data_IF_017914669650
#
_entry.id   IF_017914669650
#
_cell.length_a   1.000
_cell.length_b   1.000
_cell.length_c   1.000
_cell.angle_alpha   90.00
_cell.angle_beta   90.00
_cell.angle_gamma   90.00
#
_symmetry.space_group_name_H-M   'P 1'
#
loop_
_entity.id
_entity.type
_entity.pdbx_description
1 polymer ?
#
# COMPACT_ATOMS: atom_id res chain seq x y z
N UNK A 1 -28.66 -27.73 11.73
CA UNK A 1 -26.82 -27.76 12.20
C UNK A 1 -26.23 -26.97 11.62
N UNK A 2 -26.14 -25.68 12.18
CA UNK A 2 -24.68 -24.98 11.99
C UNK A 2 -23.50 -25.81 11.38
N UNK A 3 -22.55 -26.14 10.81
CA UNK A 3 -21.46 -26.26 10.66
C UNK A 3 -20.41 -25.57 11.33
N UNK A 4 -20.01 -26.38 12.33
CA UNK A 4 -18.56 -25.80 13.22
C UNK A 4 -17.99 -24.88 11.88
N UNK A 5 -17.30 -23.66 12.14
CA UNK A 5 -15.97 -23.54 11.44
C UNK A 5 -14.80 -24.38 11.50
N UNK A 6 -13.80 -24.59 10.92
CA UNK A 6 -12.48 -25.26 10.91
C UNK A 6 -12.17 -24.98 11.93
N UNK A 7 -11.53 -25.26 12.91
CA UNK A 7 -10.46 -25.00 13.86
C UNK A 7 -9.43 -24.48 13.55
N UNK A 8 -9.05 -24.39 12.19
CA UNK A 8 -7.97 -24.00 12.10
C UNK A 8 -7.81 -23.68 10.51
N UNK A 9 -8.88 -21.87 10.41
CA UNK A 9 -7.88 -21.35 9.30
C UNK A 9 -6.71 -21.48 8.92
N UNK A 10 -6.53 -21.89 8.07
CA UNK A 10 -4.99 -21.66 7.59
C UNK A 10 -4.57 -20.35 7.09
N UNK A 11 -3.59 -19.81 7.52
CA UNK A 11 -2.92 -18.52 7.29
C UNK A 11 -2.97 -18.08 5.88
N UNK A 12 -3.81 -17.26 5.53
CA UNK A 12 -4.38 -16.98 3.97
C UNK A 12 -3.53 -16.45 3.15
N UNK A 13 -1.97 -15.96 4.12
CA UNK A 13 -0.68 -15.35 3.54
C UNK A 13 0.20 -16.62 3.38
N UNK A 14 0.25 -17.67 3.96
CA UNK A 14 0.90 -18.99 3.83
C UNK A 14 0.08 -19.86 3.09
N UNK A 15 -0.96 -19.74 2.53
CA UNK A 15 -1.56 -20.46 1.40
C UNK A 15 -1.57 -19.86 -0.04
N UNK A 16 -1.41 -18.30 0.11
CA UNK A 16 -1.59 -17.46 -0.74
C UNK A 16 -0.07 -16.62 -0.96
N UNK A 17 1.30 -17.38 -1.12
CA UNK A 17 2.25 -16.42 -0.99
C UNK A 17 2.39 -15.41 -1.91
N UNK A 18 3.25 -14.37 -1.57
CA UNK A 18 4.36 -13.40 -2.76
C UNK A 18 4.67 -14.64 -3.62
N UNK A 19 3.87 -14.97 -4.94
CA UNK A 19 4.62 -15.83 -5.57
C UNK A 19 5.43 -15.35 -6.78
N UNK A 20 5.74 -16.03 -8.16
CA UNK A 20 6.33 -15.59 -9.28
C UNK A 20 5.35 -14.82 -10.45
N UNK A 21 4.31 -14.69 -10.27
CA UNK A 21 3.45 -13.99 -11.25
C UNK A 21 4.11 -12.43 -11.24
N UNK A 22 3.61 -11.78 -12.41
CA UNK A 22 3.59 -10.64 -12.41
C UNK A 22 2.61 -10.04 -12.12
N UNK A 23 2.62 -8.75 -11.30
CA UNK A 23 1.57 -8.31 -10.07
C UNK A 23 1.43 -6.72 -10.69
N UNK A 24 0.15 -6.31 -10.60
CA UNK A 24 0.32 -4.55 -10.69
C UNK A 24 0.12 -4.17 -9.15
N UNK A 25 1.40 -3.54 -8.83
CA UNK A 25 1.28 -2.45 -7.78
C UNK A 25 0.41 -1.33 -7.43
N UNK A 26 -0.08 -0.79 -6.86
CA UNK A 26 -1.55 -0.14 -5.84
C UNK A 26 -0.76 1.14 -5.41
N UNK A 27 -0.69 2.13 -5.01
CA UNK A 27 -0.71 3.03 -4.07
C UNK A 27 -2.42 3.54 -3.97
N UNK A 28 -2.43 3.42 -2.34
CA UNK A 28 -3.84 3.99 -2.20
C UNK A 28 -3.79 5.13 -0.64
N UNK A 29 -4.29 6.00 -0.84
CA UNK A 29 -4.20 7.01 0.13
C UNK A 29 -5.37 7.62 0.31
N UNK A 30 -5.76 7.44 1.87
CA UNK A 30 -6.60 7.46 3.13
C UNK A 30 -6.99 8.96 3.00
N UNK A 31 -8.02 9.24 3.50
CA UNK A 31 -8.38 10.30 4.60
C UNK A 31 -9.23 9.79 5.48
N UNK A 32 -9.38 10.33 6.78
CA UNK A 32 -10.09 10.16 8.06
C UNK A 32 -11.32 11.05 7.48
N UNK A 33 -12.12 10.89 8.14
CA UNK A 33 -13.58 11.66 7.95
C UNK A 33 -13.10 12.40 8.97
N UNK A 34 -13.16 12.62 9.64
CA UNK A 34 -12.69 13.66 10.40
C UNK A 34 -11.38 14.80 10.43
N UNK A 35 -10.77 14.52 9.39
CA UNK A 35 -9.72 15.46 9.13
C UNK A 35 -10.02 16.80 7.90
N UNK A 36 -10.73 17.75 8.01
CA UNK A 36 -10.74 18.64 7.25
C UNK A 36 -9.55 19.66 6.22
N UNK A 37 -8.03 19.32 7.19
CA UNK A 37 -7.04 19.30 7.06
C UNK A 37 -5.95 18.25 5.70
N UNK A 38 -5.54 18.74 4.69
CA UNK A 38 -5.32 17.53 3.71
C UNK A 38 -3.96 17.60 4.07
N UNK A 39 -3.76 17.72 5.46
CA UNK A 39 -2.10 17.67 5.89
C UNK A 39 -1.74 15.97 6.12
N UNK A 40 -2.60 15.07 6.89
CA UNK A 40 -2.24 13.94 6.48
C UNK A 40 -3.03 12.58 6.10
N UNK A 41 -2.65 12.20 5.18
CA UNK A 41 -2.95 11.34 4.77
C UNK A 41 -2.56 9.79 4.57
N UNK A 42 -3.35 8.75 5.42
CA UNK A 42 -2.28 7.55 5.22
C UNK A 42 -2.53 6.75 4.03
N UNK A 43 -0.96 6.17 3.92
CA UNK A 43 -0.87 5.67 2.25
C UNK A 43 -0.45 4.51 2.54
N UNK A 44 -1.02 3.68 1.72
CA UNK A 44 -0.74 2.30 1.45
C UNK A 44 0.14 1.80 0.03
N UNK A 45 0.90 0.79 0.22
CA UNK A 45 0.84 0.07 -1.28
C UNK A 45 0.63 -1.37 -1.17
N UNK A 46 0.22 -1.77 -2.22
CA UNK A 46 -0.44 -3.05 -2.32
C UNK A 46 -0.09 -3.75 -3.54
N UNK A 47 -0.70 -5.14 -3.32
CA UNK A 47 -0.82 -6.11 -4.74
C UNK A 47 -1.51 -7.22 -4.45
N UNK A 48 -2.27 -7.54 -5.21
CA UNK A 48 -2.91 -8.92 -5.07
C UNK A 48 -2.76 -10.34 -5.20
N UNK A 49 -2.48 -11.14 -4.15
CA UNK A 49 -1.42 -12.30 -4.31
C UNK A 49 -2.35 -13.97 -4.97
N UNK A 50 -3.57 -13.76 -4.53
CA UNK A 50 -4.81 -14.68 -5.15
C UNK A 50 -6.32 -13.48 -5.01
N UNK A 51 -7.13 -14.46 -6.05
CA UNK A 51 -8.57 -14.22 -6.24
C UNK A 51 -9.41 -15.58 -5.50
N UNK A 52 -10.31 -15.59 -4.83
CA UNK A 52 -10.59 -16.62 -4.40
C UNK A 52 -12.14 -16.41 -3.99
N UNK A 53 -12.63 -17.55 -5.09
CA UNK A 53 -14.31 -17.10 -5.96
C UNK A 53 -14.38 -17.73 -6.70
N UNK A 54 -15.74 -18.29 -7.03
CA UNK A 54 -16.24 -18.52 -8.46
C UNK A 54 -16.02 -17.82 -9.86
N UNK A 55 -15.64 -16.79 -9.93
CA UNK A 55 -15.66 -16.30 -11.44
C UNK A 55 -14.77 -15.07 -11.36
N UNK A 56 -14.34 -14.65 -12.00
CA UNK A 56 -13.46 -13.21 -12.25
C UNK A 56 -14.26 -12.16 -12.27
N UNK A 57 -15.79 -12.04 -12.18
CA UNK A 57 -16.32 -11.05 -11.92
C UNK A 57 -17.47 -11.29 -10.57
N UNK A 58 -17.28 -12.38 -9.86
CA UNK A 58 -18.19 -12.41 -8.99
C UNK A 58 -17.92 -11.60 -8.39
N UNK A 59 -19.37 -10.98 -7.28
CA UNK A 59 -19.15 -10.04 -5.94
C UNK A 59 -18.48 -10.47 -4.91
N UNK A 60 -18.89 -12.18 -5.03
CA UNK A 60 -17.90 -12.21 -4.03
C UNK A 60 -16.53 -13.24 -3.85
N UNK A 61 -15.77 -12.85 -5.39
CA UNK A 61 -14.43 -12.77 -5.05
C UNK A 61 -13.81 -12.10 -4.28
N UNK A 62 -12.73 -13.10 -2.98
CA UNK A 62 -12.43 -12.66 -1.90
C UNK A 62 -10.95 -12.31 -2.32
N UNK A 63 -10.39 -10.92 -2.30
CA UNK A 63 -9.14 -10.67 -2.81
C UNK A 63 -7.79 -11.05 -1.44
N UNK A 64 -6.45 -11.89 -1.74
CA UNK A 64 -5.74 -11.79 -0.60
C UNK A 64 -4.95 -11.00 -1.00
N UNK A 65 -4.76 -9.46 -0.31
CA UNK A 65 -3.51 -8.58 -0.49
C UNK A 65 -2.47 -8.40 0.55
N UNK A 66 -1.34 -8.31 -0.18
CA UNK A 66 -0.48 -8.10 0.38
C UNK A 66 0.08 -6.48 0.31
N UNK A 67 -0.18 -5.95 1.74
CA UNK A 67 0.71 -4.68 1.66
C UNK A 67 1.69 -3.95 2.23
N UNK A 68 2.22 -2.76 2.14
CA UNK A 68 3.32 -2.44 2.89
C UNK A 68 2.47 -0.94 3.38
N UNK A 69 2.65 -0.95 4.51
CA UNK A 69 2.18 0.54 5.23
C UNK A 69 3.23 1.11 6.15
N UNK A 70 3.49 2.47 6.52
CA UNK A 70 3.96 2.63 8.16
C UNK A 70 2.67 2.86 9.02
N UNK A 71 3.21 2.10 10.14
CA UNK A 71 2.14 2.21 11.21
C UNK A 71 2.06 3.11 12.29
N UNK A 72 1.28 3.79 12.57
CA UNK A 72 1.44 4.49 13.95
C UNK A 72 2.23 5.78 14.05
N UNK A 73 1.86 6.54 13.04
CA UNK A 73 2.21 8.21 12.68
C UNK A 73 1.18 9.09 13.65
N UNK A 74 1.09 9.96 13.97
CA UNK A 74 0.30 10.72 14.33
C UNK A 74 -1.20 11.08 13.49
N UNK A 75 -2.08 10.32 14.06
CA UNK A 75 -3.26 10.32 13.59
C UNK A 75 -3.99 9.23 13.64
N UNK A 76 -5.57 9.10 14.04
CA UNK A 76 -5.94 7.85 14.14
C UNK A 76 -6.84 7.40 13.09
N UNK A 77 -5.50 6.48 12.35
CA UNK A 77 -6.17 5.70 11.35
C UNK A 77 -6.72 4.37 11.47
N UNK A 78 -7.99 4.40 12.23
CA UNK A 78 -8.71 3.39 12.59
C UNK A 78 -9.17 2.92 11.44
N UNK A 79 -9.24 1.57 11.58
CA UNK A 79 -10.23 0.61 10.12
C UNK A 79 -11.45 1.03 10.11
N UNK A 80 -12.01 2.24 10.52
CA UNK A 80 -13.70 2.74 10.05
C UNK A 80 -13.68 2.99 9.02
N UNK A 81 -14.26 2.25 8.17
CA UNK A 81 -14.76 2.88 6.71
C UNK A 81 -13.52 2.70 5.28
N UNK A 82 -13.29 1.70 5.04
CA UNK A 82 -11.93 1.97 3.61
C UNK A 82 -12.86 2.25 2.27
N UNK A 83 -13.88 2.91 2.28
CA UNK A 83 -14.80 3.45 1.19
C UNK A 83 -14.06 4.76 0.93
N UNK A 84 -13.45 5.48 1.83
CA UNK A 84 -12.67 6.95 1.33
C UNK A 84 -11.20 6.50 0.85
N UNK A 85 -11.00 5.69 0.16
CA UNK A 85 -9.60 5.83 -0.70
C UNK A 85 -9.85 6.83 -1.76
N UNK A 86 -9.86 7.87 -1.53
CA UNK A 86 -10.10 10.07 -1.97
C UNK A 86 -9.02 9.53 -3.27
N UNK A 87 -7.96 9.16 -3.38
CA UNK A 87 -6.77 8.55 -4.20
C UNK A 87 -6.00 7.32 -4.40
N UNK A 88 -6.85 7.16 -5.28
CA UNK A 88 -5.89 5.44 -5.80
C UNK A 88 -4.87 6.10 -7.31
N UNK A 89 -3.43 4.96 -7.34
CA UNK A 89 -3.10 4.81 -8.38
C UNK A 89 -2.49 3.72 -8.97
N UNK A 90 -2.17 3.40 -10.23
CA UNK A 90 -1.27 1.78 -10.30
C UNK A 90 0.34 2.27 -10.84
N UNK A 91 0.94 1.92 -9.45
CA UNK A 91 2.39 2.42 -10.09
C UNK A 91 3.34 1.45 -10.90
N UNK A 92 2.46 0.67 -11.53
CA UNK A 92 2.77 -0.70 -12.38
C UNK A 92 2.74 -1.97 -12.00
N UNK A 93 3.32 -2.73 -13.27
CA UNK A 93 3.37 -4.11 -13.10
C UNK A 93 4.83 -4.75 -12.68
N UNK A 94 4.79 -5.62 -11.55
CA UNK A 94 6.44 -5.86 -11.30
C UNK A 94 6.71 -7.45 -10.84
N UNK A 95 7.80 -8.01 -11.30
CA UNK A 95 7.72 -9.17 -11.36
C UNK A 95 8.21 -9.41 -9.90
N UNK A 96 8.11 -10.77 -9.06
CA UNK A 96 8.59 -11.25 -7.98
C UNK A 96 10.13 -10.61 -7.64
N UNK A 97 10.98 -10.60 -8.42
CA UNK A 97 12.63 -9.98 -8.30
C UNK A 97 12.29 -8.68 -8.12
N UNK A 98 11.08 -7.56 -8.50
CA UNK A 98 11.24 -6.47 -8.51
C UNK A 98 10.30 -5.92 -7.18
N UNK A 99 9.45 -6.80 -6.91
CA UNK A 99 8.39 -6.70 -5.58
C UNK A 99 9.21 -6.38 -3.87
N UNK A 100 10.35 -8.24 -4.34
CA UNK A 100 10.97 -7.95 -3.23
C UNK A 100 12.05 -7.02 -2.85
N UNK A 101 12.45 -6.31 -4.35
CA UNK A 101 13.47 -5.24 -4.23
C UNK A 101 12.74 -4.08 -3.27
N UNK A 102 11.17 -4.05 -4.17
CA UNK A 102 10.43 -2.85 -3.46
C UNK A 102 10.26 -2.87 -1.74
N UNK A 103 10.03 -4.21 -1.39
CA UNK A 103 10.34 -4.53 0.21
C UNK A 103 11.57 -4.27 0.75
N UNK A 104 12.38 -4.33 0.16
CA UNK A 104 13.70 -3.90 0.88
C UNK A 104 14.39 -2.68 0.85
N UNK A 105 13.89 -1.70 -0.53
CA UNK A 105 13.89 -0.28 -0.25
C UNK A 105 12.72 -0.02 0.88
N UNK A 106 11.82 -0.56 0.57
CA UNK A 106 10.69 0.23 2.13
C UNK A 106 11.24 -0.33 3.18
N UNK A 107 11.89 -0.94 3.83
CA UNK A 107 12.66 -1.35 5.04
C UNK A 107 13.78 -0.41 5.11
N UNK A 108 14.36 0.20 4.18
CA UNK A 108 15.30 1.37 4.73
C UNK A 108 15.05 2.73 4.31
N UNK A 109 13.69 2.88 3.86
CA UNK A 109 12.99 4.35 4.12
C UNK A 109 12.93 4.42 5.50
N UNK A 110 13.57 5.61 6.61
CA UNK A 110 13.55 5.75 7.36
C UNK A 110 11.68 6.48 8.04
N UNK A 111 10.86 5.57 8.98
CA UNK A 111 9.88 6.51 9.34
C UNK A 111 9.56 6.31 11.11
N UNK A 112 9.83 8.17 10.94
CA UNK A 112 9.68 8.08 12.45
C UNK A 112 7.96 8.65 12.86
N UNK A 113 7.47 7.85 13.71
CA UNK A 113 6.08 7.86 14.28
C UNK A 113 6.02 9.28 14.82
N UNK A 114 6.55 9.39 15.46
CA UNK A 114 6.78 10.90 16.43
C UNK A 114 6.81 12.12 15.42
N UNK A 115 7.07 11.90 14.15
CA UNK A 115 7.14 13.24 13.19
C UNK A 115 6.12 13.83 13.38
N UNK A 116 5.57 15.36 13.33
CA UNK A 116 5.07 15.92 13.09
C UNK A 116 5.05 16.79 11.31
N UNK A 117 6.08 16.52 11.19
CA UNK A 117 6.74 17.16 9.92
C UNK A 117 6.47 15.92 8.59
N UNK A 118 7.17 15.19 9.03
CA UNK A 118 7.34 14.19 8.08
C UNK A 118 6.64 12.68 8.22
N UNK A 119 5.36 13.23 7.28
CA UNK A 119 4.15 11.69 7.68
C UNK A 119 4.48 10.55 6.88
N UNK A 120 3.70 9.39 6.80
CA UNK A 120 3.17 8.18 5.51
C UNK A 120 3.76 8.62 4.14
N UNK A 121 3.26 10.15 4.06
CA UNK A 121 2.94 10.84 2.60
C UNK A 121 4.46 11.31 2.06
N UNK A 122 5.58 11.76 3.59
CA UNK A 122 7.03 11.69 2.91
C UNK A 122 7.78 10.15 2.91
N UNK A 123 7.37 9.66 4.01
CA UNK A 123 7.87 8.25 3.57
C UNK A 123 7.69 7.24 2.43
N UNK A 124 6.26 7.62 2.07
CA UNK A 124 5.55 6.99 0.15
C UNK A 124 6.61 7.99 -1.12
N UNK A 125 7.39 9.07 -0.89
CA UNK A 125 7.78 9.50 -1.39
C UNK A 125 9.41 9.31 -1.55
N UNK A 126 9.56 9.34 -0.33
CA UNK A 126 11.04 8.81 -0.49
C UNK A 126 11.04 6.98 -0.79
N UNK A 127 10.48 6.33 -0.75
CA UNK A 127 10.25 4.84 -1.30
C UNK A 127 9.58 5.11 -2.54
N UNK A 128 8.94 5.86 -3.27
CA UNK A 128 9.04 6.19 -5.17
C UNK A 128 10.03 6.79 -5.21
N UNK A 129 11.29 7.76 -4.71
CA UNK A 129 12.32 8.02 -5.44
C UNK A 129 13.01 6.88 -5.39
N UNK A 130 13.14 5.84 -4.18
CA UNK A 130 14.46 4.91 -4.18
C UNK A 130 13.95 3.65 -4.80
N UNK A 131 12.93 3.52 -5.18
CA UNK A 131 12.46 2.92 -6.65
C UNK A 131 12.83 3.25 -8.30
N UNK A 132 12.28 4.66 -7.95
CA UNK A 132 12.94 5.53 -9.34
C UNK A 132 14.57 5.08 -9.55
N UNK A 133 15.46 5.72 -8.59
CA UNK A 133 17.20 5.15 -7.94
C UNK A 133 17.22 4.21 -8.87
N UNK A 134 16.69 3.42 -8.25
CA UNK A 134 16.61 1.52 -8.42
C UNK A 134 16.12 0.98 -9.79
N UNK A 135 16.03 1.54 -10.87
CA UNK A 135 15.07 1.61 -12.52
C UNK A 135 14.08 0.91 -11.59
N UNK A 136 13.58 0.28 -10.95
CA UNK A 136 12.36 -0.17 -10.87
C UNK A 136 10.60 0.87 -11.50
N UNK A 137 10.81 2.34 -11.05
CA UNK A 137 9.52 2.68 -11.94
C UNK A 137 10.53 3.73 -12.96
N UNK A 138 9.51 4.16 -14.16
CA UNK A 138 9.92 4.96 -14.84
C UNK A 138 9.57 6.68 -14.07
N UNK A 139 10.28 7.59 -14.00
CA UNK A 139 10.16 8.89 -13.76
C UNK A 139 9.14 9.58 -14.26
N UNK A 140 8.45 8.90 -15.52
CA UNK A 140 7.72 9.63 -15.93
C UNK A 140 6.21 9.17 -14.78
N UNK A 141 6.32 7.89 -14.43
CA UNK A 141 5.55 7.87 -12.92
C UNK A 141 5.47 7.80 -12.08
N UNK A 142 6.88 8.69 -11.81
CA UNK A 142 6.91 9.23 -10.90
C UNK A 142 6.02 10.85 -10.44
N UNK A 143 6.17 11.53 -11.71
CA UNK A 143 5.83 12.96 -12.04
C UNK A 143 4.40 12.60 -11.55
N UNK A 144 3.85 11.53 -12.80
CA UNK A 144 1.90 11.24 -12.27
C UNK A 144 1.65 11.21 -11.23
N UNK A 145 2.54 9.93 -10.34
CA UNK A 145 1.98 9.63 -8.76
C UNK A 145 1.97 11.40 -7.70
N UNK A 146 3.12 11.79 -7.77
CA UNK A 146 3.33 12.75 -7.36
C UNK A 146 2.51 14.32 -7.48
N UNK A 147 2.01 14.39 -8.74
CA UNK A 147 0.77 15.16 -9.04
C UNK A 147 -0.17 14.61 -8.73
N UNK A 148 -0.94 13.25 -8.68
CA UNK A 148 -2.67 13.12 -8.82
C UNK A 148 -2.47 12.50 -6.68
N UNK A 149 -1.11 12.28 -5.85
CA UNK A 149 -0.95 12.31 -4.68
C UNK A 149 0.03 12.85 -4.11
N UNK A 150 -0.60 14.16 -3.97
CA UNK A 150 0.99 15.63 -3.48
C UNK A 150 1.81 14.71 -2.20
N UNK A 151 2.91 14.23 -3.09
CA UNK A 151 3.58 13.38 -1.87
C UNK A 151 4.72 14.47 -1.43
N UNK A 152 4.57 14.66 0.47
CA UNK A 152 5.10 15.65 1.18
C UNK A 152 6.62 15.54 0.72
N UNK A 153 7.66 16.39 0.50
CA UNK A 153 8.69 16.28 0.21
C UNK A 153 9.15 16.34 1.68
N UNK A 154 10.32 15.23 2.05
CA UNK A 154 10.92 15.15 3.64
C UNK A 154 11.62 16.61 4.17
N UNK A 155 11.00 17.05 5.04
CA UNK A 155 11.64 18.38 5.75
C UNK A 155 12.47 18.32 7.19
N UNK A 156 13.28 19.01 8.21
CA UNK A 156 13.60 19.23 9.19
C UNK A 156 12.27 19.11 9.96
N UNK A 157 12.51 18.11 11.25
CA UNK A 157 11.55 18.29 12.19
C UNK A 157 11.82 19.56 13.10
#
# INVERSE_FOLDING_TARGET
>A
MALRPPRFMPNLYTQHPNDNSDKSVQVQAFRTSAQEDFSNRHVLLQWTNARIGSGPDDDDTCKVIQMIQPTGGVGQFGTQDNDQATNSGTWGVFSRKQRDRILELAARVEFNKRSRVNSCRAWTRDLLVAMVEAGLVDPKVFEVVDGGVPLKKRAPE
#
